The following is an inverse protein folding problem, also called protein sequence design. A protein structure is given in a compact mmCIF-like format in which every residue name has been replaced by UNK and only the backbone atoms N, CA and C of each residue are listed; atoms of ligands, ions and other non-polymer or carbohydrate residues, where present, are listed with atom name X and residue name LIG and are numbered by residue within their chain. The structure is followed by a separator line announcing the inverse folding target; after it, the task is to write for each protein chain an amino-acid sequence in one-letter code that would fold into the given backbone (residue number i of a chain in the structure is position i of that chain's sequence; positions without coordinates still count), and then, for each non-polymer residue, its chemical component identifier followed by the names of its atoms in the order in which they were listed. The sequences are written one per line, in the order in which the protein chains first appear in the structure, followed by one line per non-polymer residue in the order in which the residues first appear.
data_IF_268425780621
#
_entry.id   IF_268425780621
#
_cell.length_a   1.000
_cell.length_b   1.000
_cell.length_c   1.000
_cell.angle_alpha   90.00
_cell.angle_beta   90.00
_cell.angle_gamma   90.00
#
_symmetry.space_group_name_H-M   'P 1'
#
loop_
_entity.id
_entity.type
_entity.pdbx_description
1 polymer ?
#
# COMPACT_ATOMS: atom_id res chain seq x y z
N UNK A 1 7.96 -2.71 -2.17
CA UNK A 1 6.35 -3.35 -2.53
C UNK A 1 6.39 -4.75 -1.90
N UNK A 2 4.95 -4.79 -1.03
CA UNK A 2 4.68 -6.49 -0.39
C UNK A 2 4.18 -6.87 -1.64
N UNK A 3 4.68 -8.42 -1.20
CA UNK A 3 4.26 -9.42 -2.37
C UNK A 3 3.69 -10.49 -1.85
N UNK A 4 3.01 -10.34 -0.68
CA UNK A 4 2.46 -11.06 0.28
C UNK A 4 0.94 -11.12 0.23
N UNK A 5 0.46 -12.20 1.08
CA UNK A 5 -1.07 -11.34 1.23
C UNK A 5 -1.70 -10.17 1.51
N UNK A 6 -3.07 -9.67 0.86
CA UNK A 6 -3.33 -8.44 0.70
C UNK A 6 -4.89 -8.55 0.86
N UNK A 7 -5.65 -7.54 1.80
CA UNK A 7 -6.95 -7.60 1.87
C UNK A 7 -7.53 -6.88 0.52
N UNK A 8 -8.69 -6.86 0.96
CA UNK A 8 -9.45 -6.39 0.13
C UNK A 8 -9.60 -4.79 -0.25
N UNK A 9 -8.39 -4.03 0.93
CA UNK A 9 -8.53 -2.58 0.68
C UNK A 9 -6.81 -2.43 -0.55
N UNK A 10 -6.05 -3.54 -0.18
CA UNK A 10 -5.31 -3.67 -1.35
C UNK A 10 -3.40 -3.37 -0.11
N UNK A 11 -3.96 -3.18 1.18
CA UNK A 11 -3.09 -3.03 2.34
C UNK A 11 -2.84 -4.58 2.09
N UNK A 12 -0.83 -4.77 2.20
CA UNK A 12 -0.78 -5.81 2.77
C UNK A 12 -0.35 -6.19 4.71
N UNK A 13 -0.51 -7.71 4.57
CA UNK A 13 -0.26 -7.54 6.23
C UNK A 13 0.68 -8.75 6.02
N UNK A 14 0.93 -9.28 7.41
CA UNK A 14 1.22 -10.43 7.62
C UNK A 14 1.18 -10.88 9.38
N UNK A 15 1.75 -11.98 9.67
CA UNK A 15 1.37 -12.33 11.44
C UNK A 15 3.01 -12.43 11.82
N UNK A 16 3.23 -11.34 12.86
CA UNK A 16 3.91 -11.29 13.73
C UNK A 16 3.78 -12.33 14.63
N UNK A 17 5.14 -13.05 15.23
CA UNK A 17 4.59 -13.40 17.00
C UNK A 17 3.81 -13.36 17.50
N UNK A 18 2.85 -13.92 17.99
CA UNK A 18 2.18 -13.33 19.66
C UNK A 18 2.75 -13.51 20.35
N UNK A 19 3.76 -12.74 21.52
CA UNK A 19 3.91 -12.43 22.61
C UNK A 19 2.69 -12.72 23.47
N UNK A 20 2.89 -14.23 24.69
CA UNK A 20 2.20 -14.29 25.34
C UNK A 20 1.23 -13.48 26.33
N UNK A 21 -0.09 -13.64 26.31
CA UNK A 21 -0.80 -12.75 26.96
C UNK A 21 -2.44 -12.45 26.59
N UNK A 22 -3.32 -11.49 26.60
CA UNK A 22 -4.55 -11.55 26.92
C UNK A 22 -5.23 -11.34 25.34
N UNK A 23 -4.29 -10.54 24.41
CA UNK A 23 -4.80 -10.75 23.46
C UNK A 23 -3.52 -10.97 22.33
N UNK A 24 -4.35 -11.99 21.70
CA UNK A 24 -4.11 -12.34 20.41
C UNK A 24 -3.89 -11.50 18.85
N UNK A 25 -2.92 -10.72 19.51
CA UNK A 25 -2.39 -9.53 18.42
C UNK A 25 -1.45 -9.83 18.11
N UNK A 26 -1.29 -10.15 16.59
CA UNK A 26 -0.34 -10.97 15.80
C UNK A 26 -0.70 -10.46 13.75
N UNK A 27 -1.52 -10.07 13.59
CA UNK A 27 -1.59 -9.18 11.93
C UNK A 27 -1.29 -8.04 12.56
N UNK A 28 -0.11 -8.04 11.62
CA UNK A 28 0.70 -6.77 11.49
C UNK A 28 0.55 -5.95 10.03
N UNK A 29 -0.43 -4.49 9.87
CA UNK A 29 -0.10 -4.14 8.95
C UNK A 29 1.50 -3.54 8.12
N UNK A 30 1.90 -4.16 6.65
CA UNK A 30 3.00 -4.51 6.47
C UNK A 30 3.66 -2.61 6.50
N UNK A 31 2.77 -1.81 5.85
CA UNK A 31 3.43 -0.34 5.58
C UNK A 31 3.66 0.37 6.50
N UNK A 32 2.72 -0.34 8.03
CA UNK A 32 3.04 0.49 9.73
C UNK A 32 3.91 -0.12 9.80
N UNK A 33 4.47 -1.41 9.76
CA UNK A 33 5.76 -2.04 10.65
C UNK A 33 6.82 -1.32 9.54
N UNK A 34 6.94 -1.20 8.52
CA UNK A 34 8.38 -0.47 7.93
C UNK A 34 8.31 0.55 7.68
N UNK A 35 7.24 1.95 8.24
CA UNK A 35 8.03 2.63 8.76
C UNK A 35 8.04 2.73 10.09
N UNK A 36 7.35 1.87 10.92
CA UNK A 36 7.92 1.84 12.67
C UNK A 36 9.45 1.85 12.65
N UNK A 37 9.77 0.52 11.54
CA UNK A 37 11.19 0.02 11.72
C UNK A 37 12.39 1.37 11.19
N UNK A 38 12.02 2.25 10.45
CA UNK A 38 12.55 3.28 9.69
C UNK A 38 12.63 4.62 11.22
N UNK A 39 11.65 5.06 11.36
CA UNK A 39 11.06 6.35 12.23
C UNK A 39 11.11 6.31 13.63
N UNK A 40 11.18 4.56 14.02
CA UNK A 40 10.45 3.81 15.45
C UNK A 40 8.95 4.51 15.66
N UNK A 41 8.45 3.68 17.13
CA UNK A 41 7.12 3.69 17.01
C UNK A 41 6.42 4.51 16.89
N UNK A 42 5.64 4.63 16.48
CA UNK A 42 4.14 5.96 16.00
C UNK A 42 3.64 5.47 17.53
N UNK A 43 3.53 6.94 18.46
CA UNK A 43 2.92 6.85 19.94
C UNK A 43 1.42 7.16 19.41
N UNK A 44 0.43 6.53 18.67
CA UNK A 44 -0.55 6.58 18.84
C UNK A 44 -1.73 7.11 19.94
N UNK A 45 -2.31 8.20 19.60
CA UNK A 45 -3.73 8.64 21.01
C UNK A 45 -4.99 8.26 19.89
N UNK A 46 -5.86 8.15 19.92
CA UNK A 46 -6.79 7.71 19.51
C UNK A 46 -7.31 6.70 18.46
N UNK A 47 -8.50 6.42 18.01
CA UNK A 47 -8.79 5.60 17.21
C UNK A 47 -9.97 5.73 16.32
N UNK A 48 -10.91 6.60 16.50
CA UNK A 48 -12.07 7.28 15.67
C UNK A 48 -12.08 8.80 15.16
N UNK A 49 -11.08 9.27 15.98
CA UNK A 49 -11.40 10.96 16.19
C UNK A 49 -10.63 11.84 14.25
N UNK A 50 -10.95 13.28 14.25
CA UNK A 50 -10.54 13.61 12.85
C UNK A 50 -8.97 13.65 12.82
N UNK A 51 -8.39 14.09 13.78
CA UNK A 51 -6.74 14.72 13.92
C UNK A 51 -6.14 13.37 14.54
N UNK A 52 -6.74 12.49 14.61
CA UNK A 52 -6.22 10.92 15.07
C UNK A 52 -4.57 10.90 13.91
N UNK A 53 -3.76 10.64 14.20
CA UNK A 53 -2.52 10.35 13.41
C UNK A 53 -2.55 9.11 12.74
N UNK A 54 -2.66 9.08 11.34
CA UNK A 54 -2.77 8.22 10.41
C UNK A 54 -1.66 8.00 9.19
N UNK A 55 -0.84 6.71 9.07
CA UNK A 55 0.16 7.14 7.91
C UNK A 55 -0.46 6.98 6.32
N UNK A 56 -0.42 7.91 6.12
CA UNK A 56 -0.97 8.70 4.15
C UNK A 56 0.04 8.09 3.43
N UNK A 57 0.12 7.52 2.65
CA UNK A 57 0.39 6.93 0.95
C UNK A 57 0.42 8.75 0.29
N UNK A 58 1.79 8.92 0.31
CA UNK A 58 2.05 10.32 -0.99
C UNK A 58 2.13 9.81 -2.34
N UNK A 59 2.63 8.00 -2.55
CA UNK A 59 2.32 7.30 -3.83
C UNK A 59 0.64 6.69 -4.44
N UNK A 60 -0.01 7.22 -3.19
CA UNK A 60 -1.89 6.29 -3.74
C UNK A 60 -1.53 5.13 -3.67
N UNK A 61 -0.58 4.31 -3.49
CA UNK A 61 -0.32 3.18 -4.06
C UNK A 61 -0.37 1.98 -2.29
N UNK A 62 -1.85 1.55 -1.83
CA UNK A 62 -2.18 0.56 -0.82
C UNK A 62 -0.90 -0.26 -0.45
N UNK A 63 0.00 -0.72 -1.74
CA UNK A 63 0.61 -1.97 -1.25
C UNK A 63 2.15 -1.11 -1.61
N UNK A 64 2.51 -0.04 -1.31
CA UNK A 64 3.67 0.22 -1.13
C UNK A 64 3.89 0.11 0.54
N UNK A 65 4.95 -0.02 0.37
CA UNK A 65 5.56 -0.41 2.13
C UNK A 65 6.63 0.56 1.77
N UNK A 66 7.52 1.26 0.96
CA UNK A 66 8.75 2.02 1.35
C UNK A 66 8.08 3.24 2.04
N UNK A 67 9.08 3.27 3.35
CA UNK A 67 8.74 4.30 4.37
C UNK A 67 8.74 5.68 3.88
N UNK A 68 9.30 6.22 3.01
CA UNK A 68 9.80 7.35 2.27
C UNK A 68 8.45 8.05 1.61
N UNK A 69 7.60 7.07 1.40
CA UNK A 69 6.03 7.22 0.48
C UNK A 69 5.39 7.20 1.30
N UNK A 70 5.41 7.74 2.21
CA UNK A 70 4.53 7.64 3.19
C UNK A 70 5.02 8.81 4.75
N UNK A 71 3.90 9.66 4.92
CA UNK A 71 3.74 10.31 5.59
C UNK A 71 2.90 10.04 7.50
N UNK A 72 3.51 10.57 8.56
CA UNK A 72 2.30 10.54 9.57
C UNK A 72 1.49 12.29 9.14
N UNK A 73 0.46 11.82 9.45
CA UNK A 73 -0.80 12.85 9.26
C UNK A 73 -2.01 12.56 10.10
N UNK A 74 -2.75 14.11 10.02
CA UNK A 74 -4.29 13.56 10.67
C UNK A 74 -5.33 12.99 9.77
N UNK A 75 -6.39 12.09 10.02
CA UNK A 75 -7.05 11.43 9.05
C UNK A 75 -7.90 12.86 8.62
N UNK A 76 -8.38 13.61 9.16
CA UNK A 76 -9.58 14.69 8.17
C UNK A 76 -8.41 15.13 7.05
N UNK A 77 -6.70 15.37 6.91
CA UNK A 77 -6.14 15.84 5.86
C UNK A 77 -5.86 14.71 4.81
N UNK A 78 -5.56 13.10 5.16
CA UNK A 78 -5.57 12.41 4.43
C UNK A 78 -6.59 12.14 3.43
N UNK A 79 -7.81 12.20 3.95
CA UNK A 79 -9.23 11.72 3.19
C UNK A 79 -9.60 13.46 2.89
N UNK A 80 -9.22 14.33 3.11
CA UNK A 80 -9.08 15.89 1.88
C UNK A 80 -8.63 15.59 0.77
N UNK A 81 -6.91 14.79 0.68
CA UNK A 81 -6.10 14.58 -0.27
C UNK A 81 -6.42 13.86 -1.43
N UNK A 82 -6.82 12.25 -0.29
CA UNK A 82 -7.62 11.74 -1.22
C UNK A 82 -8.80 11.86 -2.14
N UNK A 83 -10.04 13.17 -1.82
CA UNK A 83 -10.64 13.51 -2.71
C UNK A 83 -10.10 14.21 -3.95
N UNK A 84 -9.07 14.75 -3.27
CA UNK A 84 -8.21 15.72 -4.40
C UNK A 84 -7.50 14.93 -5.50
N UNK A 85 -6.84 13.60 -4.84
CA UNK A 85 -5.83 12.89 -6.03
C UNK A 85 -6.91 11.30 -6.65
N UNK A 86 -7.94 11.32 -5.91
CA UNK A 86 -8.98 10.16 -6.93
C UNK A 86 -9.36 10.43 -8.40
N UNK A 87 -9.59 11.57 -8.55
CA UNK A 87 -9.81 11.81 -10.05
C UNK A 87 -8.35 11.84 -11.34
N UNK A 88 -7.23 11.89 -10.67
CA UNK A 88 -6.04 11.59 -11.04
C UNK A 88 -5.81 10.28 -12.09
N UNK A 89 -6.21 10.16 -13.35
CA UNK A 89 -6.10 9.17 -14.20
C UNK A 89 -4.83 8.51 -14.12
N UNK A 90 -3.67 9.18 -13.83
CA UNK A 90 -2.47 8.74 -13.81
C UNK A 90 -2.10 8.12 -12.55
N UNK A 91 -3.23 8.81 -11.46
CA UNK A 91 -2.88 7.97 -10.41
C UNK A 91 -2.57 6.44 -10.25
N UNK A 92 -2.17 5.81 -9.14
CA UNK A 92 -2.84 4.37 -8.58
C UNK A 92 -3.86 4.21 -8.27
N UNK A 93 -4.59 5.53 -7.64
CA UNK A 93 -6.10 5.34 -7.40
C UNK A 93 -6.89 5.51 -8.43
N UNK A 94 -6.55 5.17 -9.47
CA UNK A 94 -7.55 5.61 -11.18
C UNK A 94 -7.28 3.57 -11.97
N UNK A 95 -6.87 3.13 -10.78
CA UNK A 95 -6.38 1.48 -11.31
C UNK A 95 -7.81 0.90 -11.71
N UNK A 96 -8.58 0.62 -12.88
CA UNK A 96 -9.53 0.03 -13.13
C UNK A 96 -10.10 -1.13 -12.13
N UNK A 97 -8.98 -1.95 -12.00
CA UNK A 97 -9.00 -3.25 -10.95
C UNK A 97 -9.17 -2.99 -9.55
N UNK A 98 -8.93 -1.62 -8.95
CA UNK A 98 -9.09 -1.43 -7.29
C UNK A 98 -7.30 -1.44 -7.02
N UNK A 99 -7.44 -1.11 -5.79
CA UNK A 99 -6.40 -1.41 -4.91
C UNK A 99 -5.80 -2.78 -4.65
N UNK A 100 -6.49 -3.17 -4.20
CA UNK A 100 -6.07 -5.25 -4.33
C UNK A 100 -6.07 -6.02 -5.64
N UNK A 101 -6.74 -5.44 -6.51
CA UNK A 101 -5.89 -5.76 -7.92
C UNK A 101 -5.11 -5.34 -8.76
N UNK A 102 -4.68 -4.04 -8.31
CA UNK A 102 -3.64 -3.45 -8.98
C UNK A 102 -2.46 -4.32 -8.11
N UNK A 103 -1.99 -4.50 -6.85
CA UNK A 103 -0.56 -5.11 -6.39
C UNK A 103 -1.16 -6.59 -6.49
N UNK A 104 -1.85 -7.37 -6.72
CA UNK A 104 -2.12 -8.85 -7.16
C UNK A 104 -1.06 -8.96 -8.50
N UNK A 105 -1.78 -8.14 -9.21
CA UNK A 105 -0.99 -7.62 -10.46
C UNK A 105 0.33 -7.60 -10.69
N UNK A 106 0.50 -6.55 -10.31
CA UNK A 106 1.99 -6.32 -9.72
C UNK A 106 3.01 -7.03 -8.81
N UNK A 107 2.48 -7.88 -7.84
CA UNK A 107 2.95 -8.86 -7.52
C UNK A 107 3.30 -10.06 -8.13
N UNK A 108 2.13 -10.83 -9.11
CA UNK A 108 2.12 -11.58 -10.07
C UNK A 108 3.40 -11.19 -11.05
N UNK A 109 3.46 -10.05 -11.58
CA UNK A 109 4.38 -9.55 -12.66
C UNK A 109 5.80 -9.94 -12.02
N UNK A 110 6.40 -9.48 -10.58
CA UNK A 110 7.65 -9.80 -9.97
C UNK A 110 7.78 -11.17 -9.86
N UNK A 111 6.53 -11.76 -9.36
CA UNK A 111 6.75 -13.44 -8.95
C UNK A 111 7.42 -14.09 -10.32
N UNK A 112 7.03 -13.12 -11.40
CA UNK A 112 6.90 -14.38 -12.90
C UNK A 112 8.44 -13.93 -13.74
N UNK A 113 8.87 -12.83 -13.18
CA UNK A 113 10.30 -12.38 -13.73
C UNK A 113 11.60 -13.20 -12.82
N UNK A 114 11.32 -12.85 -11.23
CA UNK A 114 11.90 -14.07 -10.48
C UNK A 114 11.74 -15.37 -10.69
N UNK A 115 10.42 -16.14 -11.34
CA UNK A 115 10.78 -17.61 -11.31
C UNK A 115 11.67 -17.97 -12.83
N UNK A 116 11.66 -16.68 -13.63
CA UNK A 116 12.26 -16.65 -15.16
C UNK A 116 13.88 -16.54 -15.14
N UNK A 117 14.05 -15.61 -13.56
CA UNK A 117 15.48 -15.61 -13.85
C UNK A 117 15.60 -14.40 -15.01
N UNK A 118 14.97 -13.54 -15.02
CA UNK A 118 15.20 -12.81 -16.18
C UNK A 118 15.39 -11.05 -15.49
N UNK A 119 16.20 -10.39 -16.18
CA UNK A 119 16.22 -8.86 -15.48
C UNK A 119 14.98 -7.83 -15.68
N UNK A 120 14.06 -8.57 -16.67
CA UNK A 120 13.35 -7.57 -17.32
C UNK A 120 12.04 -6.95 -15.91
N UNK A 121 12.09 -7.66 -14.54
CA UNK A 121 11.15 -7.38 -13.49
C UNK A 121 10.61 -6.08 -13.83
N UNK A 122 11.47 -5.20 -13.42
CA UNK A 122 10.95 -3.78 -14.13
C UNK A 122 9.89 -3.38 -14.83
N UNK A 123 10.09 -3.63 -16.49
CA UNK A 123 9.93 -3.78 -17.62
C UNK A 123 7.88 -4.44 -16.78
N UNK A 124 8.34 -5.45 -16.80
CA UNK A 124 6.81 -6.40 -16.18
C UNK A 124 6.17 -5.66 -15.04
N UNK A 125 6.68 -4.76 -14.18
CA UNK A 125 5.53 -4.52 -13.50
C UNK A 125 5.78 -3.29 -14.08
N UNK A 126 6.18 -2.10 -14.67
CA UNK A 126 5.57 -1.63 -16.09
C UNK A 126 4.35 -1.50 -16.69
N UNK A 127 4.89 -2.42 -17.71
CA UNK A 127 3.48 -3.34 -18.42
C UNK A 127 1.97 -3.59 -17.65
N UNK A 128 2.24 -3.81 -15.59
CA UNK A 128 1.61 -4.70 -14.85
C UNK A 128 0.70 -3.25 -14.28
N UNK A 129 1.46 -2.32 -14.49
CA UNK A 129 0.67 -1.05 -13.95
C UNK A 129 0.11 -0.39 -15.18
N UNK A 130 0.78 -0.39 -16.26
CA UNK A 130 0.04 0.11 -17.75
C UNK A 130 -1.04 0.00 -17.96
N UNK A 131 -1.49 -1.61 -17.76
CA UNK A 131 -2.53 -2.57 -17.84
C UNK A 131 -3.47 -2.06 -17.04
N UNK A 132 -3.30 -1.76 -15.99
CA UNK A 132 -4.46 -0.99 -15.12
C UNK A 132 -5.17 0.54 -15.33
N UNK A 133 -4.36 0.89 -16.19
CA UNK A 133 -4.53 2.46 -16.44
C UNK A 133 -6.05 2.57 -17.14
N UNK A 134 -7.25 3.65 -16.88
CA UNK A 134 -8.15 3.29 -17.62
C UNK A 134 -8.04 3.88 -19.05
N UNK A 135 -8.79 3.20 -19.83
CA UNK A 135 -8.56 3.30 -21.75
C UNK A 135 -8.96 5.17 -21.40
N UNK A 136 -8.25 5.87 -21.92
CA UNK A 136 -8.24 7.42 -22.44
C UNK A 136 -8.63 7.37 -23.79
N UNK A 137 -9.77 7.82 -24.52
CA UNK A 137 -9.97 8.34 -25.61
C UNK A 137 -9.09 9.69 -25.38
N UNK A 138 -8.35 9.66 -26.41
CA UNK A 138 -7.34 10.95 -27.03
C UNK A 138 -8.14 11.30 -28.25
#
# INVERSE_FOLDING_TARGET
MWLGSVSSTGHGSFRAASLPGPSRRGTVPAHLFAYQLEYGVIPRLGWSGADDAVLCHQCDFAGCTHPHHMRLGAKAVNRTEYHLRRRNLASPLADVRGPAGRIRAIATAVRTGLARGDDSIEERIRSAEAAGLPLTLW
#
